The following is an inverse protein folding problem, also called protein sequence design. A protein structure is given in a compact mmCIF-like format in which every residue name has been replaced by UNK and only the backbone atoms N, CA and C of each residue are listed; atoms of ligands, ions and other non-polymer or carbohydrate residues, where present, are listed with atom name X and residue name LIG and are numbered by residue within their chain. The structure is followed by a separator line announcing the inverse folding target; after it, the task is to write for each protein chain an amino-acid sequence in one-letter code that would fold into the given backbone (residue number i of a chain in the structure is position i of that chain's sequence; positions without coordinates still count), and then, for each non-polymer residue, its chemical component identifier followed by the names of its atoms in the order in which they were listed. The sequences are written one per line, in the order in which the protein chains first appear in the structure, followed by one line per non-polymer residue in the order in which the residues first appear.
data_IF_790210787165
#
_entry.id   IF_790210787165
#
_cell.length_a   1.000
_cell.length_b   1.000
_cell.length_c   1.000
_cell.angle_alpha   90.00
_cell.angle_beta   90.00
_cell.angle_gamma   90.00
#
_symmetry.space_group_name_H-M   'P 1'
#
loop_
_entity.id
_entity.type
_entity.pdbx_description
1 polymer ?
#
# COMPACT_ATOMS: atom_id res chain seq x y z
N UNK A 1 2.89 -19.96 48.69
CA UNK A 1 2.75 -20.21 47.30
C UNK A 1 1.40 -20.16 46.39
N UNK A 2 0.14 -19.75 47.00
CA UNK A 2 -0.90 -19.21 46.36
C UNK A 2 -0.77 -17.47 45.54
N UNK A 3 0.04 -16.86 45.99
CA UNK A 3 0.18 -15.60 45.18
C UNK A 3 0.79 -15.24 44.15
N UNK A 4 1.92 -16.59 43.73
CA UNK A 4 3.09 -17.14 42.49
C UNK A 4 2.41 -17.55 41.25
N UNK A 5 1.25 -18.21 41.48
CA UNK A 5 0.40 -18.85 40.75
C UNK A 5 -0.67 -17.45 40.20
N UNK A 6 -1.07 -16.70 40.37
CA UNK A 6 -1.50 -15.60 40.24
C UNK A 6 -0.99 -14.58 39.47
N UNK A 7 0.11 -14.09 39.74
CA UNK A 7 1.63 -13.30 38.73
C UNK A 7 1.47 -13.91 37.49
N UNK A 8 1.88 -14.92 37.45
CA UNK A 8 2.20 -15.79 36.42
C UNK A 8 0.98 -15.94 35.27
N UNK A 9 -0.16 -16.46 35.74
CA UNK A 9 -0.91 -16.20 35.01
C UNK A 9 -1.77 -14.76 34.43
N UNK A 10 -1.52 -13.72 35.15
CA UNK A 10 -1.69 -12.36 35.05
C UNK A 10 -0.47 -11.96 33.76
N UNK A 11 0.75 -12.56 33.65
CA UNK A 11 1.76 -12.53 33.06
C UNK A 11 1.67 -12.55 31.57
N UNK A 12 1.12 -13.82 31.52
CA UNK A 12 0.47 -15.13 30.31
C UNK A 12 -0.69 -14.36 29.56
N UNK A 13 -1.30 -13.75 30.48
CA UNK A 13 -2.52 -12.85 29.79
C UNK A 13 -2.19 -11.92 29.21
N UNK A 14 -1.33 -10.72 30.07
CA UNK A 14 -1.02 -9.70 29.20
C UNK A 14 -0.18 -10.04 27.95
N UNK A 15 0.40 -10.84 27.72
CA UNK A 15 1.30 -11.42 26.72
C UNK A 15 0.78 -11.71 25.74
N UNK A 16 -0.44 -11.99 25.73
CA UNK A 16 -1.61 -12.73 24.71
C UNK A 16 -2.29 -11.81 23.87
N UNK A 17 -2.61 -10.85 24.65
CA UNK A 17 -3.59 -9.62 24.20
C UNK A 17 -2.83 -8.53 23.07
N UNK A 18 -2.05 -8.44 23.43
CA UNK A 18 -0.72 -7.77 22.34
C UNK A 18 -0.06 -7.83 21.12
N UNK A 19 -0.73 -9.38 20.92
CA UNK A 19 -0.47 -10.12 19.76
C UNK A 19 -1.57 -9.86 18.69
N UNK A 20 -2.47 -8.68 19.26
CA UNK A 20 -3.92 -9.36 18.17
C UNK A 20 -4.33 -8.18 17.21
N UNK A 21 -3.27 -7.38 17.11
CA UNK A 21 -3.41 -5.86 16.28
C UNK A 21 -2.21 -6.75 15.21
N UNK A 22 -2.61 -6.62 13.93
CA UNK A 22 -1.98 -6.69 12.14
C UNK A 22 -1.35 -5.37 12.49
N UNK A 23 -0.29 -5.44 12.50
CA UNK A 23 0.61 -4.12 11.84
C UNK A 23 0.98 -4.20 10.36
N UNK A 24 0.78 -3.55 9.67
CA UNK A 24 1.11 -3.16 8.93
C UNK A 24 2.23 -2.31 7.93
N UNK A 25 2.97 -2.82 7.09
CA UNK A 25 4.11 -2.03 6.63
C UNK A 25 4.09 -0.80 5.33
N UNK A 26 3.98 0.01 5.75
CA UNK A 26 3.54 0.97 4.48
C UNK A 26 4.88 1.49 4.01
N UNK A 27 4.85 1.65 2.76
CA UNK A 27 5.98 2.76 2.27
C UNK A 27 4.80 3.85 1.06
N UNK A 28 5.57 4.75 1.40
CA UNK A 28 4.63 5.84 0.67
C UNK A 28 5.88 6.49 -0.30
N UNK A 29 4.90 6.75 -1.38
CA UNK A 29 5.78 7.40 -2.93
C UNK A 29 5.30 8.88 -2.77
N UNK A 30 6.45 9.44 -2.86
CA UNK A 30 6.09 11.50 -2.76
C UNK A 30 6.03 11.61 -4.21
N UNK A 31 5.35 12.97 -4.95
CA UNK A 31 6.06 13.35 -5.93
C UNK A 31 6.89 13.83 -5.83
N UNK A 32 7.90 14.42 -5.14
CA UNK A 32 9.33 14.88 -5.22
C UNK A 32 9.92 13.22 -4.68
N UNK A 33 10.85 12.67 -5.27
CA UNK A 33 11.34 11.11 -5.63
C UNK A 33 12.42 11.23 -4.84
N UNK A 34 13.65 12.28 -5.21
CA UNK A 34 14.78 12.69 -4.33
C UNK A 34 14.67 13.10 -2.72
N UNK A 35 14.07 13.67 -2.43
CA UNK A 35 13.96 14.41 -0.77
C UNK A 35 13.04 12.86 -0.32
N UNK A 36 12.01 12.66 -0.94
CA UNK A 36 10.67 11.94 -0.66
C UNK A 36 9.67 12.92 0.11
N UNK A 37 9.53 14.07 -0.31
CA UNK A 37 8.47 15.28 0.37
C UNK A 37 7.71 15.49 -0.75
N UNK A 38 6.50 16.79 -0.35
CA UNK A 38 5.68 16.86 -0.97
C UNK A 38 4.61 15.44 -0.88
N UNK A 39 3.57 15.94 -1.69
CA UNK A 39 2.19 14.80 -1.76
C UNK A 39 2.50 13.35 -1.90
N UNK A 40 1.72 12.68 -1.20
CA UNK A 40 1.89 11.21 -1.70
C UNK A 40 1.44 10.71 -2.93
N UNK A 41 1.99 9.69 -3.50
CA UNK A 41 1.19 9.63 -5.28
C UNK A 41 0.45 8.36 -4.56
N UNK A 42 1.26 7.47 -3.97
CA UNK A 42 0.67 5.89 -3.63
C UNK A 42 1.14 5.33 -2.22
N UNK A 43 0.38 4.74 -1.55
CA UNK A 43 0.37 4.29 -0.34
C UNK A 43 0.59 2.89 -0.50
N UNK A 44 1.36 1.95 -0.21
CA UNK A 44 1.34 0.63 -0.47
C UNK A 44 1.40 0.14 1.37
N UNK A 45 0.85 -0.85 1.31
CA UNK A 45 0.55 -1.53 2.98
C UNK A 45 0.35 -2.98 2.55
N UNK A 46 1.26 -3.45 3.36
CA UNK A 46 1.54 -4.85 3.68
C UNK A 46 1.26 -5.25 5.17
N UNK A 47 0.69 -6.41 5.05
CA UNK A 47 0.49 -6.89 6.18
C UNK A 47 1.82 -7.96 6.90
N UNK A 48 2.07 -7.23 8.08
CA UNK A 48 3.19 -7.63 8.47
C UNK A 48 3.17 -9.07 9.09
N UNK A 49 4.34 -9.64 8.77
CA UNK A 49 4.46 -11.11 9.70
C UNK A 49 4.07 -12.18 8.50
N UNK A 50 3.79 -11.56 6.99
CA UNK A 50 2.59 -12.55 6.19
C UNK A 50 3.43 -12.86 5.02
N UNK A 51 3.70 -14.09 4.54
CA UNK A 51 4.39 -14.26 3.26
C UNK A 51 3.23 -13.27 2.00
N UNK A 52 4.00 -12.54 1.56
CA UNK A 52 3.90 -12.37 0.08
C UNK A 52 4.64 -11.85 -1.13
N UNK A 53 4.32 -12.63 -2.52
CA UNK A 53 5.21 -12.53 -3.25
C UNK A 53 6.32 -12.98 -3.10
N UNK A 54 7.02 -14.06 -2.55
CA UNK A 54 7.80 -14.66 -1.85
C UNK A 54 9.09 -13.76 -0.75
N UNK A 55 8.19 -13.27 -0.43
CA UNK A 55 9.00 -12.21 0.79
C UNK A 55 8.15 -11.86 2.48
N UNK A 56 8.28 -11.72 2.89
CA UNK A 56 8.39 -11.52 4.68
C UNK A 56 8.66 -9.79 5.14
N UNK A 57 7.68 -9.24 5.16
CA UNK A 57 7.86 -8.08 6.11
C UNK A 57 7.66 -7.87 7.32
N UNK A 58 8.75 -7.87 8.38
CA UNK A 58 8.39 -7.15 9.80
C UNK A 58 8.65 -5.93 10.51
N UNK A 59 7.93 -5.13 11.02
CA UNK A 59 7.90 -4.49 11.54
C UNK A 59 8.97 -4.49 13.02
N UNK A 60 10.17 -3.99 13.08
CA UNK A 60 11.11 -4.35 14.71
C UNK A 60 11.03 -3.05 15.06
N UNK A 61 9.97 -2.04 15.98
CA UNK A 61 9.66 -1.38 16.78
C UNK A 61 10.58 -0.79 18.02
N UNK A 62 11.58 -1.98 18.30
CA UNK A 62 12.70 -1.77 19.45
C UNK A 62 13.61 -0.84 18.50
N UNK A 63 14.28 -1.26 17.29
CA UNK A 63 15.12 -1.00 16.74
C UNK A 63 14.79 0.12 15.69
N UNK A 64 13.64 0.21 15.48
CA UNK A 64 12.84 1.45 14.63
C UNK A 64 13.16 1.06 12.76
N UNK A 65 12.98 -0.13 12.49
CA UNK A 65 13.78 -0.70 11.31
C UNK A 65 12.70 -1.48 11.04
N UNK A 66 12.44 -1.45 9.72
CA UNK A 66 11.54 -2.52 8.60
C UNK A 66 12.65 -3.94 8.61
N UNK A 67 12.06 -5.18 8.68
CA UNK A 67 13.05 -6.06 8.41
C UNK A 67 12.39 -7.11 7.22
N UNK A 68 12.71 -6.76 6.13
CA UNK A 68 12.62 -7.61 4.42
C UNK A 68 13.32 -8.93 4.81
N UNK A 69 12.34 -9.72 4.77
CA UNK A 69 12.80 -10.99 4.06
C UNK A 69 12.83 -11.85 2.65
N UNK A 70 13.63 -12.13 1.96
CA UNK A 70 13.59 -12.41 0.70
C UNK A 70 13.25 -14.25 0.98
N UNK A 71 12.77 -15.24 -0.18
CA UNK A 71 12.95 -16.52 -0.21
C UNK A 71 13.10 -16.86 -1.46
N UNK A 72 13.48 -17.95 -1.78
CA UNK A 72 13.26 -18.54 -3.17
C UNK A 72 12.33 -19.30 -3.55
N UNK A 73 11.22 -19.70 -3.09
CA UNK A 73 10.01 -19.62 -3.09
C UNK A 73 8.63 -18.92 -2.81
N UNK A 74 7.56 -19.03 -3.45
CA UNK A 74 6.36 -18.11 -2.96
C UNK A 74 5.66 -18.40 -1.80
N UNK A 75 6.11 -19.41 -1.14
CA UNK A 75 5.75 -20.12 0.47
C UNK A 75 6.33 -19.76 1.26
N UNK A 76 7.24 -18.86 1.27
CA UNK A 76 8.28 -18.27 2.00
C UNK A 76 8.96 -19.57 2.57
N UNK A 77 9.26 -20.47 2.20
CA UNK A 77 10.06 -21.76 3.09
C UNK A 77 11.54 -21.92 2.97
N UNK A 78 11.96 -20.74 1.45
CA UNK A 78 13.96 -21.23 1.20
C UNK A 78 14.20 -19.97 1.06
N UNK A 79 14.48 -18.99 2.64
CA UNK A 79 15.43 -18.59 2.57
C UNK A 79 16.68 -17.95 2.30
N UNK A 80 16.53 -16.70 1.18
CA UNK A 80 17.41 -16.31 0.50
C UNK A 80 17.89 -15.19 0.90
N UNK A 81 17.63 -14.03 1.01
CA UNK A 81 18.48 -13.23 1.91
C UNK A 81 17.66 -12.39 3.20
N UNK A 82 18.07 -10.89 3.26
CA UNK A 82 17.06 -10.26 4.43
C UNK A 82 17.96 -8.59 4.51
N UNK A 83 17.30 -7.86 4.72
CA UNK A 83 17.65 -6.42 4.76
C UNK A 83 16.77 -5.59 5.51
N UNK A 84 17.65 -4.77 5.92
CA UNK A 84 16.82 -3.56 6.89
C UNK A 84 16.94 -2.00 6.34
N UNK A 85 15.75 -1.45 6.75
CA UNK A 85 15.78 0.01 6.73
C UNK A 85 15.12 0.71 7.79
N UNK A 86 15.70 1.62 7.94
CA UNK A 86 14.94 2.54 9.32
C UNK A 86 13.62 2.85 9.10
N UNK A 87 12.64 3.24 10.17
CA UNK A 87 11.20 4.09 9.46
C UNK A 87 11.76 5.52 9.26
N UNK A 88 10.69 5.84 8.27
CA UNK A 88 10.58 7.61 7.95
C UNK A 88 11.83 7.86 7.19
N UNK A 89 13.21 6.94 6.68
CA UNK A 89 13.90 7.16 5.88
C UNK A 89 13.37 7.21 4.81
N UNK A 90 14.20 8.23 3.72
CA UNK A 90 14.03 8.84 2.20
C UNK A 90 14.92 7.47 1.47
N UNK A 91 14.28 5.96 0.87
CA UNK A 91 15.25 5.40 0.12
C UNK A 91 14.69 5.25 -0.79
N UNK A 92 15.36 5.78 -1.84
CA UNK A 92 15.04 5.64 -3.66
C UNK A 92 13.90 6.70 -3.52
N UNK A 93 12.61 5.73 -3.88
CA UNK A 93 11.74 7.10 -4.49
C UNK A 93 10.37 6.99 -3.55
N UNK A 94 10.87 6.34 -2.15
CA UNK A 94 10.08 6.24 -1.01
C UNK A 94 10.10 6.53 0.70
N UNK A 95 9.21 6.85 1.41
CA UNK A 95 9.61 6.36 3.07
C UNK A 95 8.83 5.36 3.33
N UNK A 96 9.05 4.70 4.28
CA UNK A 96 8.27 3.67 4.90
C UNK A 96 8.34 3.46 6.57
N UNK A 97 7.30 3.24 6.92
CA UNK A 97 6.94 2.77 7.97
C UNK A 97 5.98 1.87 8.94
N UNK A 98 5.91 1.35 10.02
CA UNK A 98 4.52 0.37 10.36
C UNK A 98 3.54 1.52 11.49
N UNK A 99 2.56 0.70 11.03
CA UNK A 99 1.26 1.50 11.59
C UNK A 99 0.21 0.32 11.94
N UNK A 100 -0.83 0.39 13.40
CA UNK A 100 -1.56 -0.92 13.43
C UNK A 100 -2.59 -0.82 12.42
N UNK A 101 -3.28 0.27 11.78
CA UNK A 101 -3.80 0.25 11.17
C UNK A 101 -3.30 0.63 9.72
N UNK A 102 -4.34 0.54 8.29
CA UNK A 102 -4.15 1.46 6.95
C UNK A 102 -4.06 2.37 7.00
N UNK A 103 -3.36 3.17 6.61
CA UNK A 103 -3.59 4.47 6.47
C UNK A 103 -4.70 5.02 5.46
N UNK A 104 -5.32 6.04 5.66
CA UNK A 104 -6.42 6.47 5.24
C UNK A 104 -6.71 7.97 5.22
N UNK A 105 -6.00 8.51 4.59
CA UNK A 105 -5.72 10.00 4.11
C UNK A 105 -7.12 10.85 3.35
N UNK A 106 -7.50 11.82 3.69
CA UNK A 106 -8.32 12.33 2.77
C UNK A 106 -8.20 12.62 1.47
N UNK A 107 -9.10 12.67 0.63
CA UNK A 107 -9.16 12.57 -1.42
C UNK A 107 -8.22 11.54 -1.49
N UNK A 108 -8.74 10.12 -1.05
CA UNK A 108 -8.12 8.69 -1.63
C UNK A 108 -9.09 7.90 -2.04
N UNK A 109 -8.40 6.92 -2.94
CA UNK A 109 -8.89 5.89 -3.33
C UNK A 109 -8.34 4.55 -2.76
N UNK A 110 -8.82 3.77 -1.76
CA UNK A 110 -8.06 2.41 -1.43
C UNK A 110 -8.56 0.92 -2.30
N UNK A 111 -7.32 0.18 -2.80
CA UNK A 111 -7.72 -1.10 -3.28
C UNK A 111 -6.80 -1.96 -2.56
N UNK A 112 -8.34 -3.16 -1.76
CA UNK A 112 -7.65 -3.99 -0.87
C UNK A 112 -7.41 -5.12 -1.80
N UNK A 113 -6.44 -6.52 -1.35
CA UNK A 113 -6.36 -7.54 -1.28
C UNK A 113 -6.29 -8.01 -0.20
N UNK A 114 -7.28 -9.18 -0.12
CA UNK A 114 -7.50 -10.23 1.00
C UNK A 114 -7.02 -11.91 0.44
N UNK A 115 -6.72 -12.61 1.52
CA UNK A 115 -6.68 -13.85 1.05
C UNK A 115 -7.64 -14.35 0.87
N UNK A 116 -8.02 -15.56 -0.10
CA UNK A 116 -8.50 -16.21 -0.13
C UNK A 116 -9.56 -17.43 1.09
N UNK A 117 -8.76 -17.79 2.27
CA UNK A 117 -8.92 -17.91 3.58
C UNK A 117 -9.18 -17.22 4.38
N UNK A 118 -10.48 -16.53 4.22
CA UNK A 118 -10.96 -15.69 4.85
C UNK A 118 -11.46 -15.71 6.51
N UNK A 119 -11.25 -17.29 6.67
CA UNK A 119 -11.18 -17.93 8.02
C UNK A 119 -10.10 -18.22 9.09
N UNK A 120 -8.47 -18.31 8.28
CA UNK A 120 -8.03 -17.57 9.11
C UNK A 120 -6.98 -16.18 8.71
N UNK A 121 -7.22 -15.34 7.67
CA UNK A 121 -6.61 -14.30 7.48
C UNK A 121 -7.73 -13.69 6.98
N UNK A 122 -8.50 -12.18 8.04
CA UNK A 122 -9.47 -11.46 7.63
C UNK A 122 -9.00 -10.14 7.50
N UNK A 123 -7.89 -9.46 7.51
CA UNK A 123 -7.04 -8.39 6.95
C UNK A 123 -6.94 -8.31 5.71
N UNK A 124 -6.93 -7.73 5.27
CA UNK A 124 -6.48 -7.62 3.87
C UNK A 124 -4.71 -7.40 3.74
N UNK A 125 -4.37 -8.36 3.19
CA UNK A 125 -3.20 -9.15 3.19
C UNK A 125 -1.96 -7.84 2.04
N UNK A 126 -2.84 -7.11 1.36
CA UNK A 126 -1.74 -5.79 0.33
C UNK A 126 -3.17 -4.92 0.59
N UNK A 127 -2.32 -3.41 0.31
CA UNK A 127 -3.48 -2.73 0.02
C UNK A 127 -2.91 -1.61 -0.46
N UNK A 128 -3.36 -0.55 -1.67
CA UNK A 128 -2.71 0.65 -2.41
C UNK A 128 -4.29 1.79 -2.05
N UNK A 129 -3.15 2.24 -1.60
CA UNK A 129 -4.20 3.92 -1.71
C UNK A 129 -3.52 4.82 -2.62
N UNK A 130 -4.02 5.41 -3.60
CA UNK A 130 -4.03 6.37 -4.11
C UNK A 130 -4.22 7.97 -3.86
N UNK A 131 -3.74 9.02 -4.18
CA UNK A 131 -4.39 10.04 -3.97
C UNK A 131 -5.12 10.34 -5.33
N UNK A 132 -6.24 10.81 -5.53
CA UNK A 132 -7.17 11.48 -6.06
C UNK A 132 -6.72 12.74 -6.54
N UNK A 133 -7.44 13.20 -8.07
CA UNK A 133 -7.01 14.43 -8.55
C UNK A 133 -6.30 14.99 -8.74
N UNK A 134 -5.04 13.82 -9.26
CA UNK A 134 -4.05 13.80 -9.08
C UNK A 134 -3.47 13.59 -10.73
N UNK A 135 -2.42 13.46 -10.96
CA UNK A 135 -2.19 12.94 -12.58
C UNK A 135 -1.15 12.12 -12.24
N UNK A 136 -0.92 10.63 -12.07
CA UNK A 136 0.11 9.90 -11.77
C UNK A 136 0.67 9.13 -12.58
N UNK A 137 1.82 8.52 -13.15
CA UNK A 137 2.00 7.42 -14.03
C UNK A 137 2.69 5.99 -12.95
N UNK A 138 2.32 4.89 -13.62
CA UNK A 138 1.90 3.80 -12.55
C UNK A 138 3.05 2.79 -12.97
N UNK A 139 3.06 2.75 -14.77
CA UNK A 139 3.98 1.94 -15.27
C UNK A 139 5.04 2.61 -15.95
N UNK A 140 6.02 2.52 -15.93
CA UNK A 140 7.17 2.56 -16.83
C UNK A 140 7.23 1.44 -17.44
N UNK A 141 7.66 1.52 -18.93
CA UNK A 141 8.13 2.02 -19.82
C UNK A 141 6.68 2.49 -20.54
N UNK A 142 5.68 1.93 -20.64
CA UNK A 142 4.80 2.30 -21.28
C UNK A 142 3.36 3.55 -21.31
N UNK A 143 4.28 4.98 -20.53
CA UNK A 143 3.67 6.46 -20.64
C UNK A 143 2.44 5.85 -20.66
N UNK A 144 1.89 5.50 -19.59
CA UNK A 144 0.49 5.53 -18.82
C UNK A 144 0.11 5.96 -18.03
N UNK A 145 -0.72 7.02 -18.31
CA UNK A 145 -0.77 8.28 -17.14
C UNK A 145 -2.69 8.20 -16.19
N UNK A 146 -2.59 8.07 -15.45
CA UNK A 146 -4.15 8.02 -14.36
C UNK A 146 -4.58 9.29 -13.88
N UNK A 147 -5.51 9.26 -13.78
CA UNK A 147 -6.13 10.55 -13.61
C UNK A 147 -7.83 9.50 -12.67
N UNK A 148 -7.74 9.83 -11.54
CA UNK A 148 -8.88 8.96 -10.73
C UNK A 148 -9.49 9.97 -9.75
N UNK A 149 -10.83 10.04 -10.23
CA UNK A 149 -12.38 11.03 -9.21
C UNK A 149 -12.84 9.83 -8.60
N UNK A 150 -13.49 10.46 -7.31
CA UNK A 150 -14.10 9.67 -6.99
C UNK A 150 -15.57 9.91 -6.41
N UNK A 151 -16.68 9.13 -5.94
CA UNK A 151 -17.83 9.85 -4.97
C UNK A 151 -18.24 8.42 -4.56
N UNK A 152 -19.55 8.35 -4.04
CA UNK A 152 -20.09 7.26 -2.88
C UNK A 152 -20.91 6.30 -3.75
N UNK A 153 -19.93 6.18 -4.96
CA UNK A 153 -21.02 4.95 -5.57
C UNK A 153 -19.52 4.16 -6.91
N UNK A 154 -18.89 5.20 -7.20
CA UNK A 154 -17.73 4.53 -8.13
C UNK A 154 -16.70 5.94 -8.19
N UNK A 155 -15.66 4.96 -8.50
CA UNK A 155 -13.84 5.60 -9.01
C UNK A 155 -14.35 5.69 -10.21
N UNK A 156 -13.79 6.66 -10.74
CA UNK A 156 -14.16 6.78 -12.34
C UNK A 156 -12.42 7.39 -12.08
N UNK A 157 -12.04 6.08 -13.39
CA UNK A 157 -10.36 6.11 -13.34
C UNK A 157 -10.49 6.42 -14.75
N UNK A 158 -9.75 7.65 -15.61
CA UNK A 158 -9.57 7.83 -16.24
C UNK A 158 -8.06 7.73 -16.72
N UNK A 159 -8.00 7.15 -18.04
CA UNK A 159 -6.57 6.32 -18.24
C UNK A 159 -6.11 7.11 -19.71
N UNK A 160 -4.97 7.33 -19.70
CA UNK A 160 -4.82 8.72 -21.01
C UNK A 160 -2.92 7.66 -20.87
N UNK A 161 -3.22 7.92 -22.78
CA UNK A 161 -1.73 7.13 -23.53
C UNK A 161 -1.14 8.14 -24.14
N UNK A 162 0.08 8.13 -23.41
CA UNK A 162 1.41 9.44 -24.34
C UNK A 162 1.43 8.79 -26.13
N UNK A 163 0.79 9.54 -26.81
CA UNK A 163 0.95 9.16 -28.47
C UNK A 163 2.38 10.05 -28.67
N UNK A 164 3.31 9.05 -28.32
CA UNK A 164 4.99 9.58 -29.13
C UNK A 164 5.02 10.13 -30.20
N UNK A 165 3.79 10.58 -30.98
CA UNK A 165 4.07 11.00 -32.61
C UNK A 165 4.03 12.33 -32.98
N UNK A 166 4.18 13.04 -32.39
CA UNK A 166 4.21 14.57 -32.09
C UNK A 166 5.70 15.46 -31.69
N UNK A 167 6.72 14.77 -32.65
CA UNK A 167 7.80 15.50 -33.05
C UNK A 167 7.87 17.37 -32.81
N UNK A 168 8.19 17.84 -31.04
CA UNK A 168 7.82 19.24 -31.20
C UNK A 168 8.57 19.52 -29.51
N UNK A 169 9.90 20.26 -29.69
CA UNK A 169 9.81 20.68 -28.48
C UNK A 169 9.40 21.79 -27.97
N UNK A 170 9.15 21.14 -26.30
CA UNK A 170 9.48 22.52 -25.16
C UNK A 170 9.68 22.05 -24.05
N UNK A 171 10.65 22.58 -23.32
CA UNK A 171 10.94 22.10 -21.79
C UNK A 171 9.75 23.33 -21.03
N UNK A 172 8.39 22.64 -20.67
CA UNK A 172 8.00 22.93 -19.11
C UNK A 172 6.74 21.58 -18.44
N UNK A 173 8.07 21.95 -17.27
CA UNK A 173 7.42 20.93 -16.21
C UNK A 173 5.88 20.92 -15.75
N UNK A 174 5.05 20.75 -16.78
CA UNK A 174 3.75 20.91 -16.06
C UNK A 174 3.13 19.28 -16.25
N UNK A 175 1.94 19.10 -15.14
CA UNK A 175 1.56 17.76 -15.32
C UNK A 175 0.78 17.42 -16.31
N UNK A 176 1.05 16.48 -16.84
CA UNK A 176 0.96 15.88 -18.34
C UNK A 176 -1.11 16.17 -18.52
N UNK A 177 -1.38 15.81 -17.46
CA UNK A 177 -3.33 15.77 -17.70
C UNK A 177 -3.54 17.05 -17.97
N UNK A 178 -2.95 18.03 -18.23
CA UNK A 178 -3.56 19.04 -19.00
C UNK A 178 -3.98 19.57 -20.34
N UNK A 179 -3.21 19.31 -21.12
CA UNK A 179 -2.85 19.96 -22.45
C UNK A 179 -2.23 18.33 -23.55
N UNK A 180 -3.49 18.02 -23.94
CA UNK A 180 -3.39 17.33 -25.55
C UNK A 180 -2.68 16.32 -25.36
N UNK A 181 -3.50 15.19 -24.65
CA UNK A 181 -3.41 13.29 -24.69
C UNK A 181 -4.89 12.99 -25.04
N UNK A 182 -4.81 11.77 -25.40
CA UNK A 182 -6.17 11.20 -26.02
C UNK A 182 -6.45 10.05 -25.08
N UNK A 183 -7.48 10.12 -23.98
CA UNK A 183 -8.11 9.90 -23.00
C UNK A 183 -8.40 8.27 -23.99
N UNK A 184 -7.79 7.44 -23.44
CA UNK A 184 -7.50 6.11 -23.98
C UNK A 184 -9.11 5.28 -23.61
N UNK A 185 -9.22 5.38 -22.23
CA UNK A 185 -10.57 4.42 -21.72
C UNK A 185 -10.82 5.66 -20.44
N UNK A 186 -12.29 5.26 -19.71
CA UNK A 186 -13.01 5.32 -18.74
C UNK A 186 -13.03 4.68 -18.46
N UNK A 187 -13.23 3.82 -16.89
CA UNK A 187 -13.64 3.09 -16.45
C UNK A 187 -14.41 3.38 -15.08
N UNK A 188 -15.88 2.67 -14.79
CA UNK A 188 -16.26 3.53 -13.60
C UNK A 188 -16.18 1.73 -12.40
N UNK A 189 -15.32 1.73 -11.61
CA UNK A 189 -15.51 1.00 -10.78
C UNK A 189 -16.19 1.37 -9.32
N UNK A 190 -16.91 0.27 -9.31
CA UNK A 190 -17.96 0.48 -8.13
C UNK A 190 -16.84 0.23 -6.93
N UNK A 191 -17.40 1.09 -5.80
CA UNK A 191 -16.69 1.32 -4.52
C UNK A 191 -18.02 0.76 -3.49
N UNK A 192 -17.61 0.36 -2.44
CA UNK A 192 -17.94 -0.57 -1.20
C UNK A 192 -17.45 -0.04 -0.15
N UNK A 193 -18.18 0.37 1.17
CA UNK A 193 -18.34 0.18 2.28
C UNK A 193 -17.91 -0.74 3.06
N UNK A 194 -17.95 -1.85 2.61
CA UNK A 194 -17.74 -3.34 2.99
C UNK A 194 -16.14 -3.42 3.33
N UNK A 195 -15.59 -3.05 4.54
CA UNK A 195 -13.95 -3.47 4.36
C UNK A 195 -13.68 -5.06 4.78
N UNK A 196 -15.05 -5.91 4.98
CA UNK A 196 -14.34 -7.14 5.19
C UNK A 196 -14.37 -7.88 4.60
N UNK A 197 -13.40 -9.16 4.93
CA UNK A 197 -12.98 -10.30 3.97
C UNK A 197 -13.87 -10.70 2.66
N UNK A 198 -13.25 -10.49 2.37
CA UNK A 198 -14.42 -11.03 0.56
C UNK A 198 -13.79 -12.09 -0.48
N UNK A 199 -13.39 -13.83 -0.28
CA UNK A 199 -12.53 -14.15 -1.25
C UNK A 199 -12.43 -14.13 -2.41
N UNK A 200 -10.92 -14.13 -3.16
CA UNK A 200 -10.80 -13.94 -4.39
C UNK A 200 -11.58 -12.48 -4.90
N UNK A 201 -11.75 -12.06 -4.04
CA UNK A 201 -12.36 -10.11 -4.60
C UNK A 201 -11.40 -9.25 -4.39
N UNK A 202 -11.06 -7.98 -5.03
CA UNK A 202 -10.56 -6.96 -5.10
C UNK A 202 -11.36 -6.04 -4.45
N UNK A 203 -11.49 -4.87 -3.02
CA UNK A 203 -12.56 -4.29 -2.95
C UNK A 203 -11.96 -2.71 -3.35
N UNK A 204 -12.66 -2.06 -3.68
CA UNK A 204 -12.47 -0.34 -3.71
C UNK A 204 -12.79 0.28 -2.94
N UNK A 205 -12.45 1.28 -2.14
CA UNK A 205 -12.85 2.58 -1.34
C UNK A 205 -12.38 3.89 -1.64
N UNK A 206 -13.43 4.55 -1.27
CA UNK A 206 -12.88 5.70 -1.25
C UNK A 206 -12.82 6.79 -0.31
N UNK A 207 -12.36 7.53 -0.07
CA UNK A 207 -12.39 8.68 1.08
C UNK A 207 -11.98 10.07 0.54
N UNK A 208 -12.97 10.65 0.98
CA UNK A 208 -12.76 12.03 0.92
C UNK A 208 -13.13 12.72 2.38
#
# INVERSE_FOLDING_TARGET
MKYQTLIVLLCCFNSLIYKTRADYANTYYSTDFETCTGDFIEIVSVLAGVCSANSIIECDYPNNQFVTTFYDDDDCTSFAYSYNTAFNECVGFSTRNCTTDIPQPTNTYTVMTFSDDCSQQKYPLYVETYALDLCYQIAQPDLEFYYNTCNSTYLTQYQYDDDYSSSGSSSASNPICDENQYLSSTQYIQVTDNTQCQPSQILYTCNQ
#
